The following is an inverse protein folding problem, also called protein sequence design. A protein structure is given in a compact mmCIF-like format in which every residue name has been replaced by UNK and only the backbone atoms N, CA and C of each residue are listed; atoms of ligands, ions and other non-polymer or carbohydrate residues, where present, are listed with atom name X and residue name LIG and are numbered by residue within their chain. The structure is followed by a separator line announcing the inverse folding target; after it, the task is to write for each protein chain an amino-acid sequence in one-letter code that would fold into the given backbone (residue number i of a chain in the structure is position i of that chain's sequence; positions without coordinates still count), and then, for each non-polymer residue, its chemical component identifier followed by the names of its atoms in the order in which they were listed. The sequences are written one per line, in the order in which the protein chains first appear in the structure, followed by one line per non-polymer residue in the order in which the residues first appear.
data_IF_296507738342
#
_entry.id   IF_296507738342
#
_cell.length_a   1.000
_cell.length_b   1.000
_cell.length_c   1.000
_cell.angle_alpha   90.00
_cell.angle_beta   90.00
_cell.angle_gamma   90.00
#
_symmetry.space_group_name_H-M   'P 1'
#
loop_
_entity.id
_entity.type
_entity.pdbx_description
1 polymer ?
#
# COMPACT_ATOMS: atom_id res chain seq x y z
N UNK A 1 5.31 -13.18 -19.58
CA UNK A 1 5.59 -11.93 -19.85
C UNK A 1 6.27 -11.14 -18.47
N UNK A 2 7.22 -10.22 -18.42
CA UNK A 2 7.58 -9.87 -17.06
C UNK A 2 6.59 -8.49 -16.93
N UNK A 3 6.23 -8.35 -15.72
CA UNK A 3 5.56 -7.53 -15.65
C UNK A 3 6.19 -6.47 -14.31
N UNK A 4 5.52 -5.40 -14.34
CA UNK A 4 6.34 -4.54 -13.23
C UNK A 4 5.40 -5.23 -12.21
N UNK A 5 6.06 -4.36 -10.89
CA UNK A 5 5.59 -4.55 -9.43
C UNK A 5 6.20 -3.97 -8.31
N UNK A 6 5.26 -3.30 -7.93
CA UNK A 6 5.50 -2.24 -7.01
C UNK A 6 6.34 -3.14 -5.70
N UNK A 7 6.16 -3.84 -5.20
CA UNK A 7 6.94 -4.48 -4.28
C UNK A 7 8.35 -4.48 -4.59
N UNK A 8 8.81 -5.26 -5.88
CA UNK A 8 10.09 -5.18 -6.38
C UNK A 8 10.77 -3.68 -6.34
N UNK A 9 9.99 -2.86 -7.15
CA UNK A 9 10.11 -1.64 -7.28
C UNK A 9 10.53 -0.41 -5.75
N UNK A 10 9.61 -0.99 -4.71
CA UNK A 10 10.25 -0.67 -3.66
C UNK A 10 11.22 -0.95 -2.82
N UNK A 11 11.29 -2.39 -3.36
CA UNK A 11 12.90 -2.96 -2.50
C UNK A 11 14.10 -2.00 -3.11
N UNK A 12 13.75 -1.87 -4.09
CA UNK A 12 15.52 -1.35 -4.94
C UNK A 12 15.12 -0.29 -4.55
N UNK A 13 14.31 0.69 -4.09
CA UNK A 13 14.62 2.07 -4.30
C UNK A 13 14.79 2.22 -2.44
N UNK A 14 14.80 0.75 -1.73
CA UNK A 14 14.65 1.24 0.08
C UNK A 14 13.26 1.94 0.14
N UNK A 15 12.31 2.03 -0.40
CA UNK A 15 10.94 2.46 0.05
C UNK A 15 9.95 1.26 0.33
N UNK A 16 8.74 2.22 0.90
CA UNK A 16 7.94 1.48 1.90
C UNK A 16 6.41 1.05 0.89
N UNK A 17 6.22 0.22 1.05
CA UNK A 17 5.23 -0.14 0.42
C UNK A 17 3.77 -0.02 1.49
N UNK A 18 3.71 0.21 2.79
CA UNK A 18 2.48 0.74 4.03
C UNK A 18 1.98 1.85 3.41
N UNK A 19 0.63 1.84 3.65
CA UNK A 19 -0.21 2.55 3.20
C UNK A 19 -0.69 3.05 1.47
N UNK A 20 0.16 2.38 0.78
CA UNK A 20 -0.25 2.39 -0.93
C UNK A 20 -1.12 1.53 -1.58
N UNK A 21 -1.86 1.74 -2.13
CA UNK A 21 -2.88 0.28 -2.82
C UNK A 21 -1.86 -0.54 -3.95
N UNK A 22 -1.59 -1.16 -3.56
CA UNK A 22 0.17 -2.31 -4.63
C UNK A 22 -1.03 -2.91 -5.31
N UNK A 23 -2.09 -3.39 -5.31
CA UNK A 23 -3.19 -3.93 -6.76
C UNK A 23 -3.43 -2.71 -7.90
N UNK A 24 -3.64 -1.59 -7.75
CA UNK A 24 -4.02 -0.56 -8.53
C UNK A 24 -2.58 -0.21 -8.82
N UNK A 25 -1.91 0.08 -8.58
CA UNK A 25 -0.33 0.68 -8.46
C UNK A 25 0.12 -0.43 -9.70
N UNK A 26 0.02 -1.81 -9.69
CA UNK A 26 0.27 -2.47 -10.49
C UNK A 26 -0.18 -2.64 -11.87
N UNK A 27 -2.05 -2.43 -11.40
CA UNK A 27 -2.60 -2.56 -12.79
C UNK A 27 -2.60 -1.53 -13.53
N UNK A 28 -2.33 -0.27 -13.15
CA UNK A 28 -2.15 1.14 -13.87
C UNK A 28 -0.96 1.02 -14.53
N UNK A 29 0.73 0.68 -13.74
CA UNK A 29 2.00 0.58 -14.22
C UNK A 29 1.85 -0.27 -15.42
N UNK A 30 1.26 -1.70 -15.18
CA UNK A 30 0.67 -2.65 -16.12
C UNK A 30 0.46 -2.14 -17.42
N UNK A 31 -0.73 -1.82 -17.14
CA UNK A 31 -1.47 -1.27 -18.42
C UNK A 31 -0.56 -0.35 -20.05
N UNK A 32 0.19 0.34 -18.73
CA UNK A 32 1.02 1.42 -19.68
C UNK A 32 2.48 0.69 -19.86
N UNK A 33 3.03 -0.16 -19.37
CA UNK A 33 3.58 -1.63 -19.72
C UNK A 33 3.21 -2.45 -21.18
N UNK A 34 2.34 -2.92 -21.06
CA UNK A 34 1.47 -3.86 -21.79
C UNK A 34 1.59 -2.74 -23.33
N UNK A 35 1.00 -1.77 -23.34
CA UNK A 35 0.80 -0.58 -24.52
C UNK A 35 2.42 -0.30 -24.92
N UNK A 36 3.20 -0.68 -24.36
CA UNK A 36 4.47 -0.63 -24.65
C UNK A 36 5.19 -1.16 -25.20
N UNK A 37 5.23 -2.91 -24.37
CA UNK A 37 5.36 -3.77 -25.15
C UNK A 37 4.80 -4.27 -25.94
N UNK A 38 3.53 -4.00 -26.37
CA UNK A 38 2.54 -4.20 -28.00
C UNK A 38 3.35 -3.26 -28.85
N UNK A 39 3.84 -2.38 -28.63
CA UNK A 39 4.22 -1.25 -29.70
C UNK A 39 6.16 -1.28 -30.11
N UNK A 40 6.54 -1.97 -29.05
CA UNK A 40 7.91 -2.32 -29.64
C UNK A 40 8.05 -4.20 -29.72
N UNK A 41 6.78 -4.52 -29.84
CA UNK A 41 6.78 -6.15 -30.26
C UNK A 41 8.14 -6.98 -30.95
N UNK A 42 8.53 -6.14 -32.04
CA UNK A 42 9.67 -6.68 -32.52
C UNK A 42 10.59 -6.82 -32.59
N UNK A 43 10.88 -5.97 -31.58
CA UNK A 43 12.00 -5.90 -30.68
C UNK A 43 12.43 -6.58 -29.49
N UNK A 44 11.39 -6.84 -29.26
CA UNK A 44 11.45 -7.98 -27.75
C UNK A 44 11.58 -9.13 -27.55
N UNK A 45 11.60 -9.68 -27.13
CA UNK A 45 11.77 -11.10 -26.95
C UNK A 45 11.99 -11.62 -25.60
N UNK A 46 12.01 -13.30 -25.16
CA UNK A 46 11.74 -13.34 -23.38
C UNK A 46 13.14 -13.31 -23.45
N UNK A 47 14.50 -12.97 -23.95
CA UNK A 47 15.73 -13.00 -23.31
C UNK A 47 15.79 -11.52 -22.86
N UNK A 48 15.36 -10.91 -23.81
CA UNK A 48 15.54 -9.11 -23.48
C UNK A 48 14.64 -8.60 -22.64
N UNK A 49 13.15 -9.30 -22.47
CA UNK A 49 12.11 -8.69 -21.84
C UNK A 49 12.23 -7.76 -20.41
N UNK A 50 13.02 -8.53 -19.64
CA UNK A 50 13.42 -7.49 -18.21
C UNK A 50 14.25 -6.57 -18.71
N UNK A 51 14.98 -6.30 -19.79
CA UNK A 51 15.39 -5.37 -20.18
C UNK A 51 15.05 -4.12 -20.36
N UNK A 52 13.89 -4.74 -21.44
CA UNK A 52 12.58 -3.33 -21.79
C UNK A 52 12.40 -2.60 -20.76
N UNK A 53 11.45 -3.97 -19.67
CA UNK A 53 10.78 -3.26 -18.42
C UNK A 53 11.62 -2.54 -17.99
N UNK A 54 12.39 -2.85 -17.27
CA UNK A 54 13.53 -1.74 -16.97
C UNK A 54 13.92 -0.14 -17.66
N UNK A 55 14.02 -0.54 -18.90
CA UNK A 55 14.03 0.91 -19.38
C UNK A 55 12.41 1.56 -19.94
N UNK A 56 11.53 0.92 -19.61
CA UNK A 56 10.08 1.17 -19.61
C UNK A 56 9.88 2.11 -18.46
N UNK A 57 10.58 1.21 -16.76
CA UNK A 57 10.53 1.94 -15.89
C UNK A 57 11.27 3.63 -15.99
N UNK A 58 12.34 3.12 -16.36
CA UNK A 58 13.09 4.50 -16.39
C UNK A 58 12.75 5.61 -17.14
N UNK A 59 12.02 5.57 -18.81
CA UNK A 59 11.60 6.41 -19.35
C UNK A 59 10.32 7.04 -18.84
N UNK A 60 9.80 6.32 -17.87
CA UNK A 60 8.17 6.72 -17.61
C UNK A 60 8.52 7.25 -16.09
N UNK A 61 9.79 7.14 -15.07
CA UNK A 61 9.80 7.00 -13.97
C UNK A 61 8.66 8.25 -13.06
N UNK A 62 8.60 9.59 -13.98
CA UNK A 62 7.86 10.80 -13.10
C UNK A 62 6.03 10.16 -13.30
N UNK A 63 5.80 9.46 -14.25
CA UNK A 63 4.47 8.83 -13.98
C UNK A 63 4.20 7.98 -13.64
N UNK A 64 5.36 6.93 -13.40
CA UNK A 64 5.18 5.87 -12.59
C UNK A 64 4.71 6.97 -10.94
N UNK A 65 5.87 7.55 -10.87
CA UNK A 65 5.54 7.93 -9.29
C UNK A 65 4.11 8.89 -8.92
N UNK A 66 3.64 9.57 -9.85
CA UNK A 66 2.31 10.14 -10.57
C UNK A 66 1.42 8.95 -9.52
N UNK A 67 1.50 8.03 -10.13
CA UNK A 67 0.74 6.60 -9.92
C UNK A 67 1.00 6.28 -8.69
N UNK A 68 2.21 5.91 -7.93
CA UNK A 68 2.41 5.52 -6.83
C UNK A 68 1.52 6.77 -6.01
N UNK A 69 1.82 7.91 -6.42
CA UNK A 69 1.46 9.16 -4.88
C UNK A 69 0.20 9.08 -5.13
N UNK A 70 -0.58 9.00 -6.04
CA UNK A 70 -2.10 9.02 -6.41
C UNK A 70 -3.26 7.93 -5.30
N UNK A 71 -2.02 6.82 -5.20
CA UNK A 71 -3.23 5.28 -4.84
C UNK A 71 -2.50 5.02 -3.08
N UNK A 72 -1.92 6.48 -2.67
CA UNK A 72 -1.78 6.44 -1.36
C UNK A 72 -2.77 6.65 -0.47
N UNK A 73 -3.13 5.89 -0.15
CA UNK A 73 -4.62 5.41 0.91
C UNK A 73 -4.26 4.82 2.45
N UNK A 74 -3.44 5.70 2.74
CA UNK A 74 -2.88 5.21 4.57
C UNK A 74 -4.27 4.86 5.78
N UNK A 75 -5.37 5.46 5.48
CA UNK A 75 -6.58 5.33 6.45
C UNK A 75 -7.13 4.11 6.19
N UNK A 76 -7.38 3.20 4.72
CA UNK A 76 -7.51 2.36 4.44
C UNK A 76 -7.09 1.37 4.59
N UNK A 77 -5.41 1.25 4.33
CA UNK A 77 -5.11 0.73 4.33
C UNK A 77 -4.38 -0.16 5.87
N UNK A 78 -4.28 0.87 6.46
CA UNK A 78 -4.42 0.38 8.12
C UNK A 78 -5.46 -0.19 8.58
N UNK A 79 -6.71 0.22 7.85
CA UNK A 79 -7.56 -0.38 8.62
C UNK A 79 -7.72 -2.26 8.02
N UNK A 80 -7.40 -2.46 6.86
CA UNK A 80 -7.45 -3.58 6.08
C UNK A 80 -6.40 -4.29 6.58
N UNK A 81 -5.07 -3.80 7.42
CA UNK A 81 -3.75 -4.10 7.58
C UNK A 81 -4.20 -5.12 9.04
N UNK A 82 -4.98 -4.32 9.95
CA UNK A 82 -5.47 -4.37 11.41
C UNK A 82 -6.32 -5.40 11.97
N UNK A 83 -7.64 -5.61 10.60
CA UNK A 83 -8.20 -6.17 10.56
C UNK A 83 -7.80 -7.72 10.22
N UNK A 84 -6.93 -7.97 9.11
CA UNK A 84 -6.07 -9.10 9.03
C UNK A 84 -5.16 -9.93 10.02
N UNK A 85 -4.24 -8.61 11.02
CA UNK A 85 -3.55 -9.27 12.26
C UNK A 85 -4.86 -9.81 13.12
N UNK A 86 -5.56 -8.91 13.94
CA UNK A 86 -6.37 -9.45 14.21
C UNK A 86 -7.50 -11.24 13.68
N UNK A 87 -7.07 -11.38 12.42
CA UNK A 87 -7.91 -12.87 11.76
C UNK A 87 -6.42 -13.27 12.11
N UNK A 88 -5.10 -13.39 11.87
CA UNK A 88 -3.98 -13.88 11.85
C UNK A 88 -3.88 -14.38 13.77
N UNK A 89 -4.15 -13.52 14.43
CA UNK A 89 -4.02 -13.98 15.38
C UNK A 89 -5.41 -14.74 16.14
N UNK A 90 -6.55 -14.98 15.61
CA UNK A 90 -7.65 -15.77 16.16
C UNK A 90 -8.61 -14.68 17.07
N UNK A 91 -8.00 -13.21 17.36
CA UNK A 91 -8.78 -12.48 18.12
C UNK A 91 -10.12 -11.37 17.10
N UNK A 92 -11.47 -11.67 18.12
CA UNK A 92 -12.05 -11.26 17.17
C UNK A 92 -12.54 -9.90 17.29
N UNK A 93 -12.46 -9.23 16.07
CA UNK A 93 -12.07 -7.64 15.95
C UNK A 93 -13.96 -6.94 16.65
N UNK A 94 -13.25 -6.23 17.91
CA UNK A 94 -14.49 -5.34 17.95
C UNK A 94 -16.01 -6.28 17.99
N UNK A 95 -16.12 -7.48 18.98
CA UNK A 95 -17.16 -8.23 19.71
C UNK A 95 -17.39 -9.45 18.20
N UNK A 96 -16.54 -9.51 17.37
CA UNK A 96 -16.68 -10.31 15.86
C UNK A 96 -17.94 -9.64 15.35
N UNK A 97 -18.51 -7.95 14.98
CA UNK A 97 -19.08 -7.35 13.77
C UNK A 97 -17.61 -6.67 13.73
N UNK A 98 -16.74 -7.78 12.53
CA UNK A 98 -15.71 -6.79 11.95
C UNK A 98 -16.16 -5.59 10.64
N UNK A 99 -17.22 -5.57 10.21
CA UNK A 99 -17.95 -4.27 9.25
C UNK A 99 -17.88 -3.00 9.84
N UNK A 100 -18.51 -3.47 11.45
CA UNK A 100 -19.06 -2.44 12.12
C UNK A 100 -17.64 -1.66 12.75
N UNK A 101 -16.82 -2.57 13.10
CA UNK A 101 -15.39 -2.28 13.86
C UNK A 101 -14.71 -1.04 12.59
N UNK A 102 -14.92 -1.61 11.51
CA UNK A 102 -13.86 -1.09 10.51
C UNK A 102 -14.75 0.21 9.70
N UNK A 103 -16.22 0.04 10.01
CA UNK A 103 -16.41 1.12 9.65
C UNK A 103 -16.25 2.91 10.97
N UNK A 104 -16.30 2.20 12.21
CA UNK A 104 -15.80 3.00 13.06
C UNK A 104 -14.41 3.33 13.03
N UNK A 105 -13.82 2.99 12.68
CA UNK A 105 -12.37 3.16 12.53
C UNK A 105 -12.44 4.11 11.86
N UNK A 106 -12.21 3.34 10.56
CA UNK A 106 -12.72 4.27 9.47
C UNK A 106 -12.97 5.49 9.73
N UNK A 107 -14.12 5.58 10.12
CA UNK A 107 -14.71 7.06 10.31
C UNK A 107 -13.64 8.12 11.58
N UNK A 108 -13.42 7.31 12.62
CA UNK A 108 -12.61 8.01 13.25
C UNK A 108 -11.42 8.79 12.80
N UNK A 109 -10.62 8.31 11.84
CA UNK A 109 -9.76 8.66 10.87
C UNK A 109 -9.82 9.45 9.98
N UNK A 110 -11.00 9.42 9.66
CA UNK A 110 -11.56 10.27 8.18
C UNK A 110 -11.15 11.77 8.43
N UNK A 111 -10.59 12.04 7.00
CA UNK A 111 -10.42 13.55 6.76
C UNK A 111 -8.48 14.23 6.88
N UNK A 112 -8.31 12.30 7.94
CA UNK A 112 -6.68 12.67 8.37
C UNK A 112 -5.59 12.85 7.66
N UNK A 113 -4.67 13.68 7.04
CA UNK A 113 -4.05 13.05 6.59
C UNK A 113 -2.46 12.37 7.37
N UNK A 114 -2.62 10.82 6.86
CA UNK A 114 -1.55 10.01 7.76
C UNK A 114 -0.14 9.92 6.88
N UNK A 115 0.70 10.45 7.29
CA UNK A 115 2.18 10.72 6.40
C UNK A 115 2.54 9.25 6.68
N UNK A 116 3.95 8.90 6.28
CA UNK A 116 4.46 7.49 5.98
C UNK A 116 5.20 7.15 7.27
N UNK A 117 5.32 8.29 8.24
CA UNK A 117 6.20 7.94 9.25
C UNK A 117 5.24 7.95 10.39
N UNK A 118 3.89 8.43 10.14
CA UNK A 118 2.93 8.09 11.60
C UNK A 118 2.35 7.16 11.07
N UNK A 119 2.32 6.49 9.47
CA UNK A 119 1.46 5.30 9.26
C UNK A 119 2.65 4.41 10.45
N UNK A 120 3.90 4.31 9.67
CA UNK A 120 4.53 3.47 10.33
C UNK A 120 4.85 3.50 11.90
N UNK A 121 4.16 4.75 12.49
CA UNK A 121 4.36 4.20 13.70
C UNK A 121 3.57 3.49 14.56
N UNK A 122 2.23 3.78 13.85
CA UNK A 122 0.67 2.89 13.93
C UNK A 122 1.21 1.30 13.71
N UNK A 123 2.04 0.85 12.44
CA UNK A 123 1.96 -0.16 12.65
C UNK A 123 3.15 -0.88 13.37
N UNK A 124 4.16 -0.49 13.95
CA UNK A 124 4.67 -0.40 15.14
C UNK A 124 4.19 -1.13 16.13
N UNK A 125 2.99 -0.21 16.31
CA UNK A 125 2.72 -0.31 17.70
C UNK A 125 1.26 -1.48 17.97
N UNK A 126 0.99 -1.69 16.47
CA UNK A 126 0.10 -2.85 16.50
C UNK A 126 1.25 -4.00 16.38
N UNK A 127 2.09 -4.16 15.96
CA UNK A 127 3.28 -5.52 16.02
C UNK A 127 3.76 -5.57 17.54
N UNK A 128 4.12 -4.63 18.38
CA UNK A 128 4.79 -4.94 19.09
C UNK A 128 3.23 -5.31 20.36
N UNK A 129 2.50 -4.55 20.66
CA UNK A 129 1.30 -4.44 21.27
C UNK A 129 -0.14 -5.44 21.15
N UNK A 130 0.02 -5.89 19.66
CA UNK A 130 -0.95 -6.70 19.17
C UNK A 130 -1.74 -6.18 19.03
N UNK A 131 -2.88 -6.91 18.95
CA UNK A 131 -4.47 -6.40 18.08
C UNK A 131 -5.24 -5.60 19.24
N UNK A 132 -4.82 -5.82 20.71
CA UNK A 132 -5.79 -4.97 21.19
C UNK A 132 -5.28 -3.34 21.23
N UNK A 133 -4.00 -3.19 20.66
CA UNK A 133 -3.91 -1.60 20.14
C UNK A 133 -4.51 -1.11 19.15
N UNK A 134 -4.89 -1.93 17.87
CA UNK A 134 -6.38 -1.34 16.80
C UNK A 134 -7.32 -0.82 17.33
N UNK A 135 -7.84 -0.73 18.32
CA UNK A 135 -9.18 -0.47 19.15
C UNK A 135 -8.77 0.37 19.86
N UNK A 136 -7.26 1.02 20.17
CA UNK A 136 -6.88 2.33 20.91
C UNK A 136 -6.48 3.29 19.75
N UNK A 137 -6.08 2.76 18.76
CA UNK A 137 -5.19 3.39 17.71
C UNK A 137 -6.05 5.01 17.29
N UNK A 138 -7.33 5.34 16.98
CA UNK A 138 -8.44 6.13 16.83
C UNK A 138 -7.67 7.12 17.93
N UNK A 139 -8.23 6.80 19.35
CA UNK A 139 -7.85 7.49 20.04
C UNK A 139 -6.25 7.80 20.49
N UNK A 140 -5.25 7.24 19.95
CA UNK A 140 -4.29 7.29 19.93
C UNK A 140 -3.52 8.92 18.77
N UNK A 141 -3.97 8.26 18.04
CA UNK A 141 -3.96 9.13 17.00
C UNK A 141 -4.32 10.63 16.88
N UNK A 142 -5.52 10.45 17.57
CA UNK A 142 -5.96 12.01 17.54
C UNK A 142 -5.64 12.70 18.78
N UNK A 143 -4.58 11.56 19.96
CA UNK A 143 -3.66 12.73 20.98
C UNK A 143 -2.37 12.81 20.15
N UNK A 144 -1.89 12.00 19.27
CA UNK A 144 -0.27 12.25 18.73
C UNK A 144 -0.65 13.18 17.84
N UNK A 145 -1.30 13.44 17.08
CA UNK A 145 -1.68 14.86 16.20
C UNK A 145 -2.05 16.09 16.99
N UNK A 146 -2.36 16.14 18.32
CA UNK A 146 -2.39 17.20 19.25
C UNK A 146 -1.27 17.33 20.33
N UNK A 147 -0.29 16.23 20.06
CA UNK A 147 0.97 17.16 20.93
C UNK A 147 1.95 17.55 19.99
#
# INVERSE_FOLDING_TARGET
MAEFSFYDFCQQENGTIEGYNEVAIDEEVNEMWHDYFRDNAKHINEWNESDYLDRFTAENIDTIYEIINRNYEPVQWLVEYTARTAKELGTPAHGGNLKAWEKSFTNALEGEEITPDELWYFVNEIETNGVRMAFEIPVKFTAFMNE
#
